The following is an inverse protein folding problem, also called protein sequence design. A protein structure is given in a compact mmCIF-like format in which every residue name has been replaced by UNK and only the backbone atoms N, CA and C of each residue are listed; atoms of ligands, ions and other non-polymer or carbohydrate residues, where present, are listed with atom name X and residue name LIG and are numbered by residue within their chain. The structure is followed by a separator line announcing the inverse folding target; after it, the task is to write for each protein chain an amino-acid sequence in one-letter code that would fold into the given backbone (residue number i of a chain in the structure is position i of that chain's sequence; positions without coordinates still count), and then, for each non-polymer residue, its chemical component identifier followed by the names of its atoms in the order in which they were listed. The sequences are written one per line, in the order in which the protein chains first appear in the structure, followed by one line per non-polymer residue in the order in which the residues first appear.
data_IF_933044985985
#
_entry.id   IF_933044985985
#
_cell.length_a   1.000
_cell.length_b   1.000
_cell.length_c   1.000
_cell.angle_alpha   90.00
_cell.angle_beta   90.00
_cell.angle_gamma   90.00
#
_symmetry.space_group_name_H-M   'P 1'
#
loop_
_entity.id
_entity.type
_entity.pdbx_description
1 polymer ?
#
# COMPACT_ATOMS: atom_id res chain seq x y z
N UNK A 1 -13.28 -12.42 25.98
CA UNK A 1 -11.92 -11.85 25.95
C UNK A 1 -11.97 -12.08 24.02
N UNK A 2 -11.58 -11.43 23.11
CA UNK A 2 -11.07 -12.27 22.14
C UNK A 2 -10.41 -12.82 21.79
N UNK A 3 -9.56 -13.80 21.30
CA UNK A 3 -8.42 -14.50 20.87
C UNK A 3 -7.67 -13.67 20.14
N UNK A 4 -6.31 -13.70 20.89
CA UNK A 4 -5.31 -12.88 20.42
C UNK A 4 -4.62 -13.20 19.17
N UNK A 5 -5.25 -13.71 18.39
CA UNK A 5 -5.20 -14.11 16.85
C UNK A 5 -6.60 -13.22 15.91
N UNK A 6 -7.58 -12.86 16.74
CA UNK A 6 -8.79 -12.10 16.34
C UNK A 6 -8.19 -10.27 15.90
N UNK A 7 -7.66 -10.65 17.42
CA UNK A 7 -7.02 -9.03 17.04
C UNK A 7 -5.79 -8.44 15.70
N UNK A 8 -4.94 -9.64 16.07
CA UNK A 8 -3.98 -9.24 14.75
C UNK A 8 -4.60 -9.55 13.27
N UNK A 9 -5.73 -10.35 13.18
CA UNK A 9 -6.07 -10.40 12.07
C UNK A 9 -7.35 -8.95 11.67
N UNK A 10 -7.70 -8.52 12.65
CA UNK A 10 -8.34 -7.24 12.29
C UNK A 10 -7.36 -6.00 11.88
N UNK A 11 -6.16 -5.88 12.83
CA UNK A 11 -5.38 -4.73 12.22
C UNK A 11 -4.71 -4.96 11.15
N UNK A 12 -4.38 -6.50 10.53
CA UNK A 12 -3.82 -6.72 9.39
C UNK A 12 -5.10 -6.15 8.08
N UNK A 13 -6.42 -6.48 8.04
CA UNK A 13 -7.43 -5.61 7.67
C UNK A 13 -7.09 -4.32 7.20
N UNK A 14 -7.54 -3.98 8.58
CA UNK A 14 -7.59 -2.40 8.35
C UNK A 14 -6.37 -1.95 7.84
N UNK A 15 -4.63 -2.14 8.42
CA UNK A 15 -3.83 -1.54 8.02
C UNK A 15 -3.92 -1.35 5.84
N UNK A 16 -4.00 -3.24 5.74
CA UNK A 16 -3.61 -3.01 4.32
C UNK A 16 -4.83 -2.58 3.38
N UNK A 17 -5.99 -2.77 4.17
CA UNK A 17 -7.15 -1.89 3.59
C UNK A 17 -7.32 -0.04 3.30
N UNK A 18 -6.36 0.15 4.40
CA UNK A 18 -6.69 1.31 4.10
C UNK A 18 -4.82 1.98 3.45
N UNK A 19 -4.31 1.23 3.43
CA UNK A 19 -3.09 1.10 1.95
C UNK A 19 -3.52 0.95 0.78
N UNK A 20 -4.32 0.02 0.61
CA UNK A 20 -5.27 0.06 -0.84
C UNK A 20 -5.80 1.60 -1.09
N UNK A 21 -6.53 1.86 -0.33
CA UNK A 21 -7.33 3.57 0.17
C UNK A 21 -6.35 4.53 -0.58
N UNK A 22 -5.20 4.54 0.19
CA UNK A 22 -3.53 5.35 0.26
C UNK A 22 -3.51 5.35 -1.53
N UNK A 23 -3.11 4.23 -2.18
CA UNK A 23 -2.84 3.51 -2.88
C UNK A 23 -3.95 4.45 -4.41
N UNK A 24 -5.28 4.25 -3.56
CA UNK A 24 -5.94 4.64 -4.80
C UNK A 24 -5.58 6.31 -4.95
N UNK A 25 -6.03 6.70 -4.12
CA UNK A 25 -5.79 8.38 -3.78
C UNK A 25 -4.77 8.81 -4.64
N UNK A 26 -3.26 7.80 -4.67
CA UNK A 26 -2.30 8.03 -5.43
C UNK A 26 -2.17 8.34 -6.50
N UNK A 27 -3.13 6.98 -7.19
CA UNK A 27 -3.25 6.54 -8.68
C UNK A 27 -4.24 7.88 -9.27
N UNK A 28 -5.68 8.29 -8.27
CA UNK A 28 -6.03 9.40 -9.08
C UNK A 28 -5.51 10.42 -9.13
N UNK A 29 -4.79 10.81 -8.00
CA UNK A 29 -3.85 11.99 -8.76
C UNK A 29 -2.48 12.04 -9.61
N UNK A 30 -2.13 10.53 -9.59
CA UNK A 30 -0.87 10.46 -10.77
C UNK A 30 -1.89 10.47 -12.38
N UNK A 31 -2.76 10.03 -11.92
CA UNK A 31 -3.66 10.18 -13.50
C UNK A 31 -4.01 11.69 -13.60
N UNK A 32 -4.65 12.26 -12.79
CA UNK A 32 -4.91 14.00 -12.97
C UNK A 32 -3.84 14.70 -12.91
N UNK A 33 -2.51 14.32 -12.77
CA UNK A 33 -1.35 14.88 -13.06
C UNK A 33 -0.75 14.55 -14.33
N UNK A 34 -0.97 13.37 -14.70
CA UNK A 34 -0.01 12.85 -16.09
C UNK A 34 -1.23 13.82 -17.28
N UNK A 35 -2.16 13.84 -16.88
CA UNK A 35 -2.98 14.21 -18.71
C UNK A 35 -3.34 15.84 -18.45
N UNK A 36 -3.45 16.55 -17.19
CA UNK A 36 -3.76 17.60 -17.03
C UNK A 36 -3.12 18.83 -16.29
N UNK A 37 -2.11 18.48 -15.41
CA UNK A 37 -1.40 19.25 -14.53
C UNK A 37 0.41 19.28 -15.10
N UNK A 38 0.90 18.35 -15.72
CA UNK A 38 1.84 17.63 -16.23
C UNK A 38 2.60 19.30 -16.55
N UNK A 39 2.22 19.93 -17.33
CA UNK A 39 2.28 21.24 -18.15
C UNK A 39 2.52 22.43 -16.75
N UNK A 40 1.33 22.70 -15.93
CA UNK A 40 1.22 23.20 -15.08
C UNK A 40 2.62 23.02 -13.58
N UNK A 41 2.68 21.99 -13.46
CA UNK A 41 3.48 21.70 -12.42
C UNK A 41 5.30 21.35 -12.87
N UNK A 42 5.43 21.68 -14.26
CA UNK A 42 6.24 21.57 -14.91
C UNK A 42 6.87 23.17 -15.23
N UNK A 43 6.24 23.91 -14.80
CA UNK A 43 6.58 25.35 -14.32
C UNK A 43 7.12 26.03 -13.04
N UNK A 44 7.02 24.82 -12.22
CA UNK A 44 7.18 25.13 -10.80
C UNK A 44 8.47 24.07 -10.79
N UNK A 45 8.82 22.59 -11.28
CA UNK A 45 9.62 21.50 -10.90
C UNK A 45 10.08 20.80 -12.10
N UNK A 46 11.16 21.09 -11.61
CA UNK A 46 11.91 19.96 -12.53
C UNK A 46 11.76 18.91 -12.64
N UNK A 47 12.06 17.33 -12.92
CA UNK A 47 12.26 15.78 -12.92
C UNK A 47 12.59 15.79 -11.37
N UNK A 48 14.26 16.16 -11.02
CA UNK A 48 14.88 15.93 -10.11
C UNK A 48 14.17 16.21 -8.63
N UNK A 49 14.16 17.84 -8.51
CA UNK A 49 13.09 18.51 -7.09
C UNK A 49 11.85 17.46 -7.42
N UNK A 50 10.75 17.18 -8.62
CA UNK A 50 9.83 16.73 -8.33
C UNK A 50 10.30 14.70 -7.41
N UNK A 51 11.05 14.49 -8.31
CA UNK A 51 11.51 13.29 -8.18
C UNK A 51 11.70 12.74 -5.96
N UNK A 52 12.99 14.19 -5.41
CA UNK A 52 13.29 13.98 -4.17
C UNK A 52 11.82 14.40 -3.30
N UNK A 53 11.01 15.30 -3.93
CA UNK A 53 9.72 15.34 -2.99
C UNK A 53 8.78 13.73 -2.80
N UNK A 54 9.02 13.38 -3.74
CA UNK A 54 7.68 12.19 -4.42
C UNK A 54 8.52 10.77 -3.40
N UNK A 55 9.78 10.87 -3.53
CA UNK A 55 10.33 9.47 -2.58
C UNK A 55 11.20 9.95 -1.62
N UNK A 56 11.09 10.91 -1.10
CA UNK A 56 11.90 11.12 -0.20
C UNK A 56 11.27 12.12 0.92
N UNK A 57 10.83 13.36 0.66
CA UNK A 57 10.22 14.23 1.64
C UNK A 57 9.57 14.34 2.03
N UNK A 58 7.92 14.06 0.98
CA UNK A 58 7.15 13.24 1.37
C UNK A 58 6.44 12.01 2.25
N UNK A 59 7.54 10.68 1.44
CA UNK A 59 7.74 9.99 2.95
C UNK A 59 8.14 10.06 3.95
N UNK A 60 9.24 11.29 4.35
CA UNK A 60 9.56 11.30 5.43
C UNK A 60 9.12 11.92 6.77
N UNK A 61 8.20 13.38 6.01
CA UNK A 61 7.29 14.34 6.35
C UNK A 61 6.47 13.04 7.20
N UNK A 62 5.68 12.41 6.19
CA UNK A 62 4.28 11.91 7.16
C UNK A 62 5.15 10.36 7.90
N UNK A 63 6.17 10.10 8.16
CA UNK A 63 6.89 9.02 8.79
C UNK A 63 7.11 10.01 10.31
N UNK A 64 7.44 11.15 10.27
CA UNK A 64 8.08 11.51 11.39
C UNK A 64 6.41 12.70 11.81
N UNK A 65 5.04 12.98 11.15
CA UNK A 65 4.02 13.13 11.53
C UNK A 65 3.21 11.62 12.30
N UNK A 66 3.76 10.97 11.84
CA UNK A 66 3.04 9.37 12.57
C UNK A 66 3.93 8.73 13.88
N UNK A 67 4.82 10.18 14.08
CA UNK A 67 5.93 9.33 15.07
C UNK A 67 5.06 10.18 16.63
N UNK A 68 4.31 11.46 16.12
CA UNK A 68 3.65 11.85 16.96
C UNK A 68 2.16 11.46 17.98
N UNK A 69 1.99 11.62 18.98
CA UNK A 69 0.80 11.03 19.73
C UNK A 69 -0.03 11.79 18.69
N UNK A 70 -0.93 10.97 18.12
CA UNK A 70 -2.41 10.83 17.62
C UNK A 70 -3.32 11.66 17.98
N UNK A 71 -3.69 12.84 18.21
CA UNK A 71 -5.15 13.41 18.76
C UNK A 71 -6.17 12.72 18.32
N UNK A 72 -6.26 13.20 16.86
CA UNK A 72 -7.59 12.34 16.08
C UNK A 72 -7.08 11.72 14.97
N UNK A 73 -7.28 9.90 15.03
CA UNK A 73 -7.23 8.98 14.09
C UNK A 73 -7.99 9.09 12.43
N UNK A 74 -9.02 9.23 12.68
CA UNK A 74 -9.25 9.74 11.38
C UNK A 74 -9.04 11.21 10.41
N UNK A 75 -8.39 12.05 11.25
CA UNK A 75 -7.82 12.92 10.66
C UNK A 75 -6.19 12.63 9.85
N UNK A 76 -5.69 11.91 11.07
CA UNK A 76 -4.84 11.60 10.44
C UNK A 76 -5.12 10.80 8.91
N UNK A 77 -5.75 9.78 9.14
CA UNK A 77 -6.17 9.24 7.65
C UNK A 77 -6.35 10.11 7.00
N UNK A 78 -6.58 11.02 6.54
CA UNK A 78 -7.59 11.68 5.67
C UNK A 78 -6.07 12.56 5.60
N UNK A 79 -5.25 13.13 6.57
CA UNK A 79 -3.87 13.49 6.17
C UNK A 79 -2.98 13.05 5.26
N UNK A 80 -3.03 11.81 5.22
CA UNK A 80 -2.39 10.77 4.68
C UNK A 80 -2.90 10.73 3.32
N UNK A 81 -4.09 10.06 3.43
CA UNK A 81 -4.84 10.41 2.06
C UNK A 81 -4.37 11.34 0.96
N UNK A 82 -4.29 12.68 1.40
CA UNK A 82 -4.47 13.97 0.85
C UNK A 82 -2.87 13.84 0.77
N UNK A 83 -1.30 13.60 1.41
CA UNK A 83 -0.17 13.24 1.11
C UNK A 83 0.08 12.57 0.05
N UNK A 84 -0.56 10.86 -0.31
CA UNK A 84 -0.57 10.12 -1.00
C UNK A 84 -1.28 10.52 -2.33
N UNK A 85 -2.29 11.33 -2.29
CA UNK A 85 -2.85 12.12 -3.79
C UNK A 85 -1.57 12.78 -4.28
N UNK A 86 -1.63 13.68 -3.44
CA UNK A 86 -0.33 14.64 -3.88
C UNK A 86 1.17 13.80 -4.40
N UNK A 87 1.90 13.53 -3.59
CA UNK A 87 2.93 11.83 -3.85
C UNK A 87 2.52 11.02 -5.66
N UNK A 88 1.02 11.17 -5.69
CA UNK A 88 0.59 10.38 -6.80
C UNK A 88 0.65 11.32 -7.77
N UNK A 89 0.09 12.83 -7.81
CA UNK A 89 0.54 13.72 -8.79
C UNK A 89 1.95 13.85 -9.00
N UNK A 90 2.75 13.74 -8.09
CA UNK A 90 4.00 14.40 -8.46
C UNK A 90 4.89 13.28 -9.17
N UNK A 91 4.79 12.00 -9.05
CA UNK A 91 4.97 10.31 -9.90
C UNK A 91 4.00 10.82 -11.04
N UNK A 92 3.17 11.02 -11.50
CA UNK A 92 2.43 11.28 -12.53
C UNK A 92 2.72 11.73 -13.28
N UNK A 93 3.46 13.09 -12.76
CA UNK A 93 4.47 14.17 -13.75
C UNK A 93 5.61 13.51 -14.19
N UNK A 94 6.64 12.86 -13.46
CA UNK A 94 7.45 11.97 -13.33
C UNK A 94 7.21 11.16 -14.83
N UNK A 95 6.11 10.37 -14.83
CA UNK A 95 5.92 9.40 -15.62
C UNK A 95 4.88 10.29 -16.97
N UNK A 96 4.52 11.11 -16.78
CA UNK A 96 4.30 12.32 -18.05
C UNK A 96 5.71 12.38 -19.16
N UNK A 97 6.69 12.54 -18.48
CA UNK A 97 8.16 12.72 -19.12
C UNK A 97 8.37 11.35 -19.73
N UNK A 98 7.99 10.48 -19.68
CA UNK A 98 8.53 9.54 -20.20
C UNK A 98 7.79 8.49 -20.72
N UNK A 99 7.68 8.24 -22.29
CA UNK A 99 7.20 7.59 -23.24
C UNK A 99 7.25 5.95 -22.62
N UNK A 100 6.51 5.86 -21.50
CA UNK A 100 6.06 4.25 -21.20
C UNK A 100 4.45 3.20 -22.49
N UNK A 101 5.05 3.03 -23.13
CA UNK A 101 3.80 1.99 -24.34
C UNK A 101 2.89 1.41 -23.34
N UNK A 102 3.42 0.52 -22.14
CA UNK A 102 2.61 0.21 -21.73
C UNK A 102 2.10 0.65 -20.43
N UNK A 103 0.64 0.12 -20.26
CA UNK A 103 0.02 0.68 -18.92
C UNK A 103 0.47 0.04 -17.60
N UNK A 104 0.81 0.46 -16.75
CA UNK A 104 1.32 0.14 -15.61
C UNK A 104 0.20 -0.66 -14.74
N UNK A 105 0.40 -2.11 -14.12
CA UNK A 105 -0.47 -2.21 -13.15
C UNK A 105 -0.58 -1.48 -11.58
N UNK A 106 -2.26 -1.63 -11.80
CA UNK A 106 -2.44 -1.05 -10.54
C UNK A 106 -1.94 -0.71 -9.26
N UNK A 107 -1.16 -0.28 -8.82
CA UNK A 107 -0.48 -0.34 -7.67
C UNK A 107 -1.61 -0.69 -6.36
N UNK A 108 -2.53 -0.22 -5.89
CA UNK A 108 -3.77 -0.48 -5.21
C UNK A 108 -4.34 -2.25 -5.00
N UNK A 109 -4.12 -3.02 -6.06
CA UNK A 109 -4.93 -3.98 -6.11
C UNK A 109 -3.98 -5.32 -5.03
N UNK A 110 -2.61 -5.20 -4.98
CA UNK A 110 -2.08 -5.82 -3.89
C UNK A 110 -2.53 -5.89 -2.32
N UNK A 111 -2.14 -4.42 -2.44
CA UNK A 111 -2.66 -4.28 -0.69
C UNK A 111 -4.08 -4.30 -0.58
N UNK A 112 -5.33 -4.24 -1.59
CA UNK A 112 -6.63 -4.47 -1.42
C UNK A 112 -6.96 -6.28 -1.12
N UNK A 113 -6.01 -6.35 -2.11
CA UNK A 113 -6.02 -7.70 -1.97
C UNK A 113 -5.97 -8.96 -0.73
N UNK A 114 -4.56 -8.19 0.41
CA UNK A 114 -4.19 -8.44 1.27
C UNK A 114 -5.56 -8.03 2.32
N UNK A 115 -5.93 -6.98 2.53
CA UNK A 115 -6.75 -6.76 3.26
C UNK A 115 -7.98 -7.31 3.00
N UNK A 116 -8.85 -7.79 1.84
CA UNK A 116 -9.97 -8.16 1.86
C UNK A 116 -9.77 -9.79 1.71
N UNK A 117 -8.71 -10.73 1.24
CA UNK A 117 -8.12 -11.79 1.48
C UNK A 117 -8.27 -12.62 2.48
N UNK A 118 -7.62 -11.84 3.43
CA UNK A 118 -7.23 -11.92 5.13
C UNK A 118 -8.80 -11.87 5.67
N UNK A 119 -9.52 -10.94 5.70
CA UNK A 119 -11.50 -11.71 6.23
C UNK A 119 -11.70 -12.32 5.65
N UNK A 120 -11.51 -13.08 4.70
CA UNK A 120 -12.54 -13.83 3.91
C UNK A 120 -11.49 -15.46 4.42
N UNK A 121 -10.60 -15.42 4.19
CA UNK A 121 -9.85 -16.68 4.42
C UNK A 121 -9.63 -17.00 6.08
N UNK A 122 -9.66 -16.30 6.91
CA UNK A 122 -9.62 -16.00 8.64
C UNK A 122 -10.10 -17.00 8.74
N UNK A 123 -11.47 -17.55 9.06
CA UNK A 123 -11.91 -19.13 9.62
C UNK A 123 -11.52 -19.83 8.91
N UNK A 124 -10.33 -20.51 8.24
CA UNK A 124 -9.95 -21.64 6.92
C UNK A 124 -8.17 -21.34 7.51
N UNK A 125 -7.95 -20.20 7.60
CA UNK A 125 -5.94 -20.23 7.22
C UNK A 125 -5.48 -19.67 8.77
N UNK A 126 -6.47 -19.31 9.30
CA UNK A 126 -5.91 -18.39 10.79
C UNK A 126 -4.68 -18.96 11.19
N UNK A 127 -3.79 -20.20 11.56
CA UNK A 127 -2.78 -20.70 12.11
C UNK A 127 -1.43 -21.05 11.33
N UNK A 128 -1.82 -20.81 10.17
CA UNK A 128 -0.69 -20.79 8.83
C UNK A 128 -0.77 -19.97 8.19
N UNK A 129 1.03 -19.29 8.90
CA UNK A 129 1.73 -18.27 7.79
C UNK A 129 1.67 -18.42 6.92
N UNK A 130 2.49 -19.50 6.10
CA UNK A 130 2.73 -19.48 4.85
C UNK A 130 1.33 -19.47 3.93
N UNK A 131 -0.02 -20.54 4.72
CA UNK A 131 -0.98 -20.24 3.34
C UNK A 131 -1.64 -18.87 3.78
N UNK A 132 -1.61 -17.67 4.49
CA UNK A 132 -1.76 -17.06 4.42
C UNK A 132 -1.22 -15.90 3.90
N UNK A 133 -0.07 -16.14 3.54
CA UNK A 133 0.92 -15.43 2.56
C UNK A 133 0.82 -15.93 1.22
N UNK A 134 0.43 -16.75 1.05
CA UNK A 134 0.00 -17.39 -0.38
C UNK A 134 -1.40 -17.06 -0.89
N UNK A 135 -2.52 -17.26 0.33
CA UNK A 135 -3.48 -16.42 0.29
C UNK A 135 -3.79 -14.85 -0.37
N UNK A 136 -3.04 -14.38 0.04
CA UNK A 136 -3.44 -12.78 -0.01
C UNK A 136 -2.37 -12.46 -1.20
N UNK A 137 -1.12 -12.82 -1.18
CA UNK A 137 -0.09 -12.69 -2.07
C UNK A 137 -0.42 -12.91 -3.48
N UNK A 138 -0.70 -14.60 -3.63
CA UNK A 138 -1.41 -15.56 -4.93
C UNK A 138 -2.73 -14.73 -5.15
N UNK A 139 -3.78 -13.91 -4.49
CA UNK A 139 -4.42 -13.52 -5.27
C UNK A 139 -4.59 -12.76 -5.89
N UNK A 140 -3.15 -11.16 -5.15
CA UNK A 140 -3.23 -10.05 -5.15
C UNK A 140 -2.75 -10.73 -7.15
N UNK A 141 -1.49 -11.46 -7.01
CA UNK A 141 -0.32 -11.73 -8.40
C UNK A 141 -1.50 -12.28 -9.22
N UNK A 142 -2.73 -12.85 -9.02
CA UNK A 142 -3.39 -13.56 -9.87
C UNK A 142 -3.95 -12.66 -10.68
N UNK A 143 -4.60 -11.25 -9.67
CA UNK A 143 -5.64 -10.73 -10.33
C UNK A 143 -4.92 -9.55 -11.36
N UNK A 144 -3.28 -9.42 -10.68
CA UNK A 144 -2.74 -8.04 -12.22
C UNK A 144 -2.52 -9.34 -13.14
N UNK A 145 -2.58 -10.42 -13.17
CA UNK A 145 -2.23 -11.16 -14.14
C UNK A 145 -3.67 -11.06 -15.09
N UNK A 146 -5.09 -11.41 -14.35
CA UNK A 146 -6.19 -11.74 -15.18
C UNK A 146 -6.27 -10.24 -15.40
N UNK A 147 -5.66 -8.82 -15.09
CA UNK A 147 -6.15 -7.68 -15.87
C UNK A 147 -5.35 -7.49 -17.07
N UNK A 148 -4.12 -7.71 -16.69
CA UNK A 148 -2.58 -7.84 -17.45
C UNK A 148 -3.18 -9.11 -18.71
N UNK A 149 -4.07 -9.48 -18.88
CA UNK A 149 -4.40 -10.55 -19.77
C UNK A 149 -5.60 -9.68 -20.56
N UNK A 150 -6.61 -9.37 -20.06
CA UNK A 150 -7.90 -8.87 -20.37
C UNK A 150 -7.27 -7.54 -20.96
N UNK A 151 -6.65 -6.97 -20.82
CA UNK A 151 -6.56 -5.23 -20.98
C UNK A 151 -5.68 -5.61 -22.38
N UNK A 152 -5.03 -6.66 -22.01
CA UNK A 152 -3.52 -7.10 -23.41
C UNK A 152 -2.38 -6.50 -23.48
N UNK A 153 -1.83 -6.18 -21.54
CA UNK A 153 -0.67 -5.55 -21.12
C UNK A 153 0.21 -6.17 -20.97
N UNK A 154 0.26 -7.59 -21.14
CA UNK A 154 1.20 -8.57 -20.70
C UNK A 154 2.24 -8.91 -21.26
N UNK A 155 3.15 -7.46 -21.38
CA UNK A 155 4.56 -7.59 -21.60
C UNK A 155 5.36 -7.57 -20.41
N UNK A 156 6.45 -7.50 -20.77
CA UNK A 156 8.09 -7.87 -19.44
C UNK A 156 7.89 -6.51 -18.22
N UNK A 157 7.87 -5.35 -18.93
CA UNK A 157 7.58 -4.40 -17.87
C UNK A 157 6.85 -4.77 -16.68
N UNK A 158 5.24 -5.00 -17.25
CA UNK A 158 3.48 -5.17 -16.72
C UNK A 158 4.22 -6.35 -15.62
N UNK A 159 4.52 -7.29 -16.03
CA UNK A 159 4.90 -8.35 -15.37
C UNK A 159 6.14 -8.34 -14.11
N UNK A 160 7.25 -7.67 -14.41
CA UNK A 160 8.13 -7.15 -13.45
C UNK A 160 7.31 -6.36 -12.39
N UNK A 161 6.71 -5.21 -13.16
CA UNK A 161 5.87 -4.46 -11.75
C UNK A 161 4.97 -5.15 -10.69
N UNK A 162 4.15 -6.12 -11.33
CA UNK A 162 3.56 -6.97 -10.48
C UNK A 162 4.03 -8.08 -10.06
N UNK A 163 5.13 -8.40 -10.32
CA UNK A 163 6.01 -8.82 -9.10
C UNK A 163 6.56 -7.68 -7.87
N UNK A 164 7.36 -7.46 -8.61
CA UNK A 164 7.17 -5.84 -7.98
C UNK A 164 6.47 -5.43 -6.95
N UNK A 165 5.30 -5.24 -6.99
CA UNK A 165 4.19 -5.02 -6.24
C UNK A 165 4.18 -5.85 -5.29
N UNK A 166 3.81 -7.34 -5.46
CA UNK A 166 3.57 -8.17 -4.86
C UNK A 166 5.05 -9.40 -3.82
N UNK A 167 6.10 -8.30 -4.19
CA UNK A 167 7.44 -8.36 -3.52
C UNK A 167 7.00 -7.70 -1.94
N UNK A 168 6.99 -6.22 -2.75
CA UNK A 168 6.36 -5.33 -1.38
C UNK A 168 5.61 -5.65 -0.68
N UNK A 169 4.34 -6.63 -1.20
CA UNK A 169 3.36 -6.66 -0.32
C UNK A 169 3.86 -7.83 0.94
N UNK A 170 4.69 -8.90 0.27
CA UNK A 170 5.37 -9.97 0.75
C UNK A 170 6.43 -9.39 2.03
N UNK A 171 7.13 -8.17 1.29
CA UNK A 171 7.89 -7.83 2.65
C UNK A 171 6.74 -6.72 3.91
N UNK A 172 6.30 -6.14 3.08
CA UNK A 172 5.12 -5.32 4.48
C UNK A 172 4.58 -6.36 5.20
N UNK A 173 3.59 -7.47 4.94
CA UNK A 173 3.34 -8.93 5.53
C UNK A 173 4.51 -8.83 6.35
N UNK A 174 5.62 -9.39 5.80
CA UNK A 174 6.71 -10.16 6.72
C UNK A 174 7.06 -8.94 8.32
N UNK A 175 7.22 -7.98 7.98
CA UNK A 175 7.60 -7.02 8.37
C UNK A 175 6.54 -6.36 9.61
N UNK A 176 5.10 -6.95 9.27
CA UNK A 176 3.63 -6.65 9.89
C UNK A 176 3.81 -7.69 11.21
N UNK A 177 3.82 -9.10 10.61
CA UNK A 177 3.99 -10.10 11.34
C UNK A 177 5.10 -10.22 12.72
N UNK A 178 6.25 -9.63 12.02
CA UNK A 178 7.83 -9.21 13.20
C UNK A 178 6.92 -8.67 14.12
N UNK A 179 6.58 -7.45 13.94
CA UNK A 179 6.46 -6.20 14.73
C UNK A 179 5.22 -6.38 15.42
N UNK A 180 3.89 -7.04 14.97
CA UNK A 180 3.16 -7.35 15.72
C UNK A 180 3.83 -8.45 17.08
N UNK A 181 4.52 -9.25 16.85
CA UNK A 181 4.43 -10.61 17.39
C UNK A 181 5.63 -10.05 18.51
N UNK A 182 6.57 -8.89 18.55
CA UNK A 182 6.96 -7.71 19.45
C UNK A 182 6.36 -7.23 20.42
N UNK A 183 5.26 -6.70 20.21
CA UNK A 183 4.62 -6.15 20.98
C UNK A 183 3.59 -6.89 21.79
N UNK A 184 3.63 -8.13 21.73
CA UNK A 184 2.85 -9.42 22.33
C UNK A 184 3.85 -9.54 23.62
N UNK A 185 4.99 -9.98 22.86
CA UNK A 185 6.34 -10.53 23.64
C UNK A 185 6.71 -9.20 24.71
N UNK A 186 6.19 -8.23 24.61
CA UNK A 186 6.92 -6.83 25.46
C UNK A 186 5.83 -6.76 26.28
N UNK A 187 4.20 -6.63 26.20
CA UNK A 187 3.25 -6.56 26.76
C UNK A 187 2.79 -7.92 27.99
N UNK A 188 3.14 -8.51 28.56
CA UNK A 188 2.49 -10.13 29.26
C UNK A 188 1.92 -9.70 30.24
N UNK A 189 2.10 -8.28 31.06
CA UNK A 189 1.69 -7.84 32.11
C UNK A 189 0.39 -7.17 31.97
N UNK A 190 -0.42 -6.82 30.94
CA UNK A 190 -1.63 -6.24 31.32
C UNK A 190 -2.63 -7.55 31.08
N UNK A 191 -2.17 -8.47 31.64
CA UNK A 191 -3.57 -9.74 32.62
C UNK A 191 -4.26 -8.99 33.42
N UNK A 192 -4.60 -8.35 33.52
CA UNK A 192 -5.47 -7.77 35.02
C UNK A 192 -6.00 -8.91 35.42
N UNK A 193 -5.97 -8.89 36.88
CA UNK A 193 -6.29 -10.19 37.95
C UNK A 193 -7.97 -10.78 38.15
N UNK A 194 -7.87 -12.31 37.83
CA UNK A 194 -8.93 -13.00 37.90
C UNK A 194 -10.42 -12.56 37.40
#
# INVERSE_FOLDING_TARGET
MEPIEGVQHKRVMETFTWAGVLEIGAFSGGILSSIVMASILGMFFDGFPAFALAYILLPAMIFAELQKPVANDTMLRFKMLAVAAVQGMLVGFLISNRYLSTMQPFSFITPLCIGIVAQIAESKIMNNRTQTLAACLGSGLALHLVLGLVLGQLGFSYLLLALLYTGVGFVTMQLFFKNMASDYAVSPTIALPI
#
